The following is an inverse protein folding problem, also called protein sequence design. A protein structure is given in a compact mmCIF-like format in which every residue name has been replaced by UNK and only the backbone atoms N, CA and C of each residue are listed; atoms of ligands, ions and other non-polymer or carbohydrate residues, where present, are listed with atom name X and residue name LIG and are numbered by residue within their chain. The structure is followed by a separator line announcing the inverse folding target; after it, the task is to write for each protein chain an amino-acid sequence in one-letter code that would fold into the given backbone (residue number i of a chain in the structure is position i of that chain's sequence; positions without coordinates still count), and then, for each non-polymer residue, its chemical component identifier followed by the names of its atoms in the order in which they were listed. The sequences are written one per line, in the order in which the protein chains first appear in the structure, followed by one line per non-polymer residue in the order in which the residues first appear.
data_IF_421283561470
#
_entry.id   IF_421283561470
#
_cell.length_a   1.000
_cell.length_b   1.000
_cell.length_c   1.000
_cell.angle_alpha   90.00
_cell.angle_beta   90.00
_cell.angle_gamma   90.00
#
_symmetry.space_group_name_H-M   'P 1'
#
loop_
_entity.id
_entity.type
_entity.pdbx_description
1 polymer ?
#
# COMPACT_ATOMS: atom_id res chain seq x y z
N UNK A 1 -6.41 31.17 -18.28
CA UNK A 1 -5.76 30.60 -16.50
C UNK A 1 -5.52 29.51 -16.40
N UNK A 2 -4.74 29.16 -15.91
CA UNK A 2 -4.33 27.83 -15.35
C UNK A 2 -4.52 27.63 -13.87
N UNK A 3 -5.68 26.60 -13.81
CA UNK A 3 -5.78 26.69 -11.89
C UNK A 3 -4.58 24.90 -11.70
N UNK A 4 -4.12 25.28 -10.48
CA UNK A 4 -3.13 23.85 -10.13
C UNK A 4 -3.78 23.89 -8.94
N UNK A 5 -3.93 22.10 -9.31
CA UNK A 5 -4.23 21.29 -7.78
C UNK A 5 -3.23 20.97 -7.14
N UNK A 6 -3.11 20.67 -6.06
CA UNK A 6 -2.10 20.17 -5.48
C UNK A 6 -2.37 19.21 -4.02
N UNK A 7 -1.97 17.70 -4.18
CA UNK A 7 -2.90 16.64 -3.15
C UNK A 7 -1.71 16.52 -1.82
N UNK A 8 -2.41 17.31 -1.12
CA UNK A 8 -0.89 17.06 0.25
C UNK A 8 -1.71 16.46 1.23
N UNK A 9 -2.57 15.38 1.22
CA UNK A 9 -3.82 14.31 2.08
C UNK A 9 -2.70 13.33 2.52
N UNK A 10 -1.20 12.81 2.11
CA UNK A 10 -0.26 12.47 2.53
C UNK A 10 0.89 13.23 3.38
N UNK A 11 0.72 14.46 3.53
CA UNK A 11 1.70 15.42 4.06
C UNK A 11 1.66 15.57 5.21
N UNK A 12 1.08 14.97 6.02
CA UNK A 12 0.93 15.17 7.48
C UNK A 12 1.80 14.67 8.62
N UNK A 13 1.97 15.11 10.04
CA UNK A 13 1.96 14.09 10.88
C UNK A 13 0.64 14.24 11.69
N UNK A 14 0.45 12.69 11.89
CA UNK A 14 -0.57 12.66 12.63
C UNK A 14 -0.70 12.57 14.57
N UNK A 15 -1.23 13.46 15.00
CA UNK A 15 -1.54 13.68 16.39
C UNK A 15 -2.54 13.56 16.81
N UNK A 16 -3.27 13.08 17.70
CA UNK A 16 -4.42 12.56 18.80
C UNK A 16 -5.31 13.03 18.09
N UNK A 17 -5.41 14.70 17.70
CA UNK A 17 -7.54 14.82 17.59
C UNK A 17 -6.98 16.25 15.86
N UNK A 18 -5.69 16.27 15.76
CA UNK A 18 -5.02 17.18 14.94
C UNK A 18 -3.98 16.17 13.94
N UNK A 19 -3.92 16.82 12.44
CA UNK A 19 -2.75 16.58 11.82
C UNK A 19 -1.99 17.87 11.59
N UNK A 20 -0.45 17.70 11.95
CA UNK A 20 -0.20 18.82 11.76
C UNK A 20 1.03 18.75 10.44
N UNK A 21 1.20 19.61 10.05
CA UNK A 21 1.93 20.01 8.95
C UNK A 21 3.33 20.48 9.26
N UNK A 22 4.22 19.77 8.64
CA UNK A 22 5.97 20.07 9.12
C UNK A 22 6.64 20.66 8.23
N UNK A 23 7.82 21.59 9.11
CA UNK A 23 8.05 22.38 7.61
C UNK A 23 8.36 21.63 6.85
N UNK A 24 9.06 20.64 6.47
CA UNK A 24 9.30 19.73 5.86
C UNK A 24 8.33 19.76 4.26
N UNK A 25 6.89 19.58 5.15
CA UNK A 25 5.90 19.17 4.50
C UNK A 25 5.70 20.85 3.55
N UNK A 26 5.68 21.83 4.25
CA UNK A 26 5.21 22.77 3.93
C UNK A 26 6.21 23.26 2.57
N UNK A 27 7.47 22.87 2.70
CA UNK A 27 8.80 23.30 1.90
C UNK A 27 8.38 22.18 0.58
N UNK A 28 8.17 21.21 0.53
CA UNK A 28 7.65 20.60 -0.37
C UNK A 28 6.65 20.84 -1.00
N UNK A 29 4.96 21.32 -0.83
CA UNK A 29 4.03 22.33 -1.28
C UNK A 29 4.22 23.65 -2.25
N UNK A 30 5.14 24.48 -1.24
CA UNK A 30 5.51 25.34 -1.76
C UNK A 30 6.56 25.43 -2.97
N UNK A 31 7.42 24.63 -3.29
CA UNK A 31 8.34 24.13 -3.82
C UNK A 31 7.38 23.81 -5.03
N UNK A 32 6.39 22.92 -4.85
CA UNK A 32 5.64 22.24 -6.57
C UNK A 32 4.75 23.62 -6.55
N UNK A 33 3.95 24.16 -5.62
CA UNK A 33 3.46 25.65 -6.35
C UNK A 33 4.50 26.52 -6.93
N UNK A 34 5.69 26.96 -6.54
CA UNK A 34 6.65 27.91 -7.33
C UNK A 34 6.81 27.54 -8.59
N UNK A 35 7.30 26.07 -8.42
CA UNK A 35 7.48 25.66 -10.00
C UNK A 35 6.56 25.49 -10.83
N UNK A 36 5.08 25.56 -10.41
CA UNK A 36 4.07 25.23 -11.38
C UNK A 36 4.32 23.47 -12.15
N UNK A 37 5.18 23.29 -11.93
CA UNK A 37 5.11 21.52 -12.87
C UNK A 37 4.08 20.61 -12.07
N UNK A 38 3.88 19.56 -12.73
CA UNK A 38 2.77 19.00 -12.93
C UNK A 38 3.51 17.45 -12.05
N UNK A 39 3.09 17.00 -11.14
CA UNK A 39 3.77 16.02 -10.70
C UNK A 39 2.97 14.78 -10.18
N UNK A 40 3.37 13.69 -10.95
CA UNK A 40 2.33 12.45 -10.84
C UNK A 40 1.95 12.28 -9.14
N UNK A 41 0.46 12.10 -9.10
CA UNK A 41 -0.12 11.86 -7.91
C UNK A 41 0.06 12.92 -6.98
N UNK A 42 0.59 14.12 -7.06
CA UNK A 42 0.74 15.02 -6.25
C UNK A 42 0.39 16.02 -6.91
N UNK A 43 0.40 16.96 -7.85
CA UNK A 43 0.14 18.04 -8.39
C UNK A 43 -0.21 17.80 -9.88
N UNK A 44 -1.01 18.80 -10.25
CA UNK A 44 -1.80 18.65 -11.40
C UNK A 44 -2.13 20.86 -12.22
N UNK A 45 -1.75 20.65 -12.93
CA UNK A 45 -1.97 22.31 -13.27
C UNK A 45 -3.19 21.80 -14.49
N UNK A 46 -4.60 22.65 -14.61
CA UNK A 46 -5.77 21.97 -14.68
C UNK A 46 -5.96 23.37 -15.69
N UNK A 47 -7.23 23.21 -16.98
CA UNK A 47 -7.28 24.76 -17.37
C UNK A 47 -8.66 25.18 -17.33
N UNK A 48 -9.24 26.35 -17.44
CA UNK A 48 -10.14 27.05 -16.96
C UNK A 48 -11.33 26.24 -17.65
N UNK A 49 -11.28 25.59 -19.10
CA UNK A 49 -12.04 25.12 -19.36
C UNK A 49 -12.18 23.30 -19.28
N UNK A 50 -11.57 22.95 -18.92
CA UNK A 50 -11.43 21.69 -18.32
C UNK A 50 -12.46 21.48 -17.26
N UNK A 51 -11.84 22.45 -15.85
CA UNK A 51 -12.98 22.88 -14.83
C UNK A 51 -14.16 23.08 -15.50
N UNK A 52 -14.35 23.71 -16.65
CA UNK A 52 -15.99 24.17 -16.78
C UNK A 52 -16.74 22.87 -17.44
N UNK A 53 -16.21 22.24 -18.06
CA UNK A 53 -16.48 21.22 -18.69
C UNK A 53 -16.66 20.34 -17.82
N UNK A 54 -16.08 19.97 -16.35
CA UNK A 54 -16.35 19.28 -15.24
C UNK A 54 -17.43 20.02 -14.16
N UNK A 55 -18.07 21.16 -14.75
CA UNK A 55 -19.09 21.71 -13.57
C UNK A 55 -17.89 22.11 -12.74
N UNK A 56 -17.50 23.02 -12.53
CA UNK A 56 -16.59 23.86 -11.67
C UNK A 56 -16.38 23.33 -10.61
N UNK A 57 -16.05 21.74 -10.85
CA UNK A 57 -15.43 20.81 -9.27
C UNK A 57 -14.07 21.30 -9.50
N UNK A 58 -13.89 21.40 -8.06
CA UNK A 58 -12.66 22.05 -7.54
C UNK A 58 -12.09 20.54 -6.64
N UNK A 59 -12.78 19.81 -6.52
CA UNK A 59 -12.28 18.69 -5.25
C UNK A 59 -10.89 18.01 -6.06
N UNK A 60 -9.83 18.25 -5.49
CA UNK A 60 -8.43 17.32 -5.79
C UNK A 60 -8.62 16.60 -7.00
N UNK A 61 -9.38 15.34 -6.41
CA UNK A 61 -9.54 14.09 -6.39
C UNK A 61 -9.71 13.73 -7.66
N UNK A 62 -10.38 14.72 -8.39
CA UNK A 62 -11.37 14.49 -9.48
C UNK A 62 -9.97 15.15 -10.86
N UNK A 63 -9.05 15.64 -10.24
CA UNK A 63 -7.67 15.80 -11.13
C UNK A 63 -6.58 15.47 -10.66
N UNK A 64 -6.09 14.51 -9.46
CA UNK A 64 -4.96 13.69 -9.01
C UNK A 64 -5.62 12.38 -9.04
N UNK A 65 -4.99 11.58 -9.96
CA UNK A 65 -5.23 10.05 -9.12
C UNK A 65 -4.24 9.88 -7.76
N UNK A 66 -5.00 9.32 -6.59
CA UNK A 66 -4.40 8.92 -5.43
C UNK A 66 -3.51 8.17 -5.86
N UNK A 67 -2.10 7.68 -5.16
CA UNK A 67 -1.39 7.06 -5.64
C UNK A 67 -1.36 5.39 -5.08
N UNK A 68 -1.62 4.53 -6.12
CA UNK A 68 -1.86 3.44 -5.36
C UNK A 68 -0.14 2.99 -4.53
N UNK A 69 -1.00 2.71 -3.22
CA UNK A 69 -0.33 2.23 -2.03
C UNK A 69 -0.32 0.45 -1.84
N UNK A 70 -1.16 0.28 -2.46
CA UNK A 70 -1.53 -1.19 -2.16
C UNK A 70 0.21 -2.04 -2.72
N UNK A 71 0.37 -3.22 -1.21
CA UNK A 71 1.59 -3.54 -1.64
C UNK A 71 1.20 -4.80 -2.88
N UNK A 72 2.18 -4.80 -3.77
CA UNK A 72 2.28 -5.17 -4.55
C UNK A 72 3.04 -6.49 -4.14
N UNK A 73 1.80 -7.39 -3.59
CA UNK A 73 1.94 -8.79 -2.77
C UNK A 73 2.54 -10.21 -3.92
N UNK A 74 3.67 -10.01 -4.35
CA UNK A 74 4.06 -10.84 -5.70
C UNK A 74 3.75 -12.43 -5.27
N UNK A 75 2.46 -12.76 -5.85
CA UNK A 75 1.69 -14.39 -5.61
C UNK A 75 2.35 -15.25 -6.03
N UNK A 76 4.06 -15.00 -6.88
CA UNK A 76 4.59 -16.21 -7.02
C UNK A 76 5.23 -16.50 -5.87
N UNK A 77 6.38 -15.77 -5.38
CA UNK A 77 6.78 -16.01 -4.44
C UNK A 77 5.88 -16.09 -3.21
N UNK A 78 4.67 -15.95 -2.98
CA UNK A 78 3.71 -16.38 -2.05
C UNK A 78 3.62 -17.38 -1.74
N UNK A 79 3.42 -18.14 -3.14
CA UNK A 79 2.98 -19.36 -3.43
C UNK A 79 3.85 -20.41 -3.36
N UNK A 80 5.33 -19.95 -3.94
CA UNK A 80 6.35 -20.91 -3.62
C UNK A 80 6.96 -20.94 -1.99
N UNK A 81 6.51 -19.97 -0.99
CA UNK A 81 6.84 -19.79 0.49
C UNK A 81 5.44 -21.27 1.09
N UNK A 82 4.13 -21.29 0.33
CA UNK A 82 3.17 -22.37 0.74
C UNK A 82 3.69 -23.58 0.40
N UNK A 83 4.39 -23.53 -0.69
CA UNK A 83 4.55 -25.10 -1.41
C UNK A 83 5.50 -25.60 -0.25
N UNK A 84 6.95 -25.23 -0.23
CA UNK A 84 7.77 -25.25 1.03
C UNK A 84 7.39 -25.72 2.44
N UNK A 85 6.28 -24.90 2.89
CA UNK A 85 5.60 -24.82 4.23
C UNK A 85 4.94 -26.39 4.12
N UNK A 86 3.79 -26.69 3.01
CA UNK A 86 3.24 -27.72 2.99
C UNK A 86 4.50 -29.02 2.89
N UNK A 87 5.56 -29.05 2.26
CA UNK A 87 6.10 -29.78 2.28
C UNK A 87 6.86 -30.51 3.86
N UNK A 88 7.11 -29.18 4.61
CA UNK A 88 7.86 -29.16 5.89
C UNK A 88 6.56 -30.14 6.94
N UNK A 89 5.11 -29.65 6.70
CA UNK A 89 4.19 -30.30 7.29
C UNK A 89 3.72 -31.98 7.09
N UNK A 90 4.02 -32.09 5.60
CA UNK A 90 3.71 -33.31 4.93
C UNK A 90 5.24 -34.00 6.06
N UNK A 91 6.31 -33.75 5.99
CA UNK A 91 7.54 -34.18 6.54
C UNK A 91 7.23 -34.94 8.09
N UNK A 92 6.90 -33.40 8.75
CA UNK A 92 6.84 -33.50 10.34
C UNK A 92 5.51 -34.48 10.60
N UNK A 93 4.77 -34.69 9.19
CA UNK A 93 3.38 -35.90 10.09
C UNK A 93 3.81 -37.42 9.58
N UNK A 94 4.95 -37.06 8.41
CA UNK A 94 5.31 -38.34 8.38
C UNK A 94 6.10 -39.32 9.46
N UNK A 95 7.00 -38.13 10.54
CA UNK A 95 7.98 -38.52 11.28
C UNK A 95 6.86 -38.68 12.85
N UNK A 96 5.92 -37.79 12.40
CA UNK A 96 4.60 -38.23 13.83
C UNK A 96 4.50 -39.66 13.46
N UNK A 97 3.96 -39.94 12.38
CA UNK A 97 3.40 -41.71 12.02
C UNK A 97 4.15 -42.55 12.54
N UNK A 98 5.81 -42.60 12.39
CA UNK A 98 6.41 -43.65 12.33
C UNK A 98 7.12 -43.82 13.91
N UNK A 99 6.79 -42.47 14.68
CA UNK A 99 6.49 -42.24 16.28
C UNK A 99 5.69 -43.14 16.56
N UNK A 100 4.18 -42.72 16.17
CA UNK A 100 2.86 -43.34 16.70
C UNK A 100 3.25 -44.81 16.53
N UNK A 101 3.53 -45.32 15.49
CA UNK A 101 3.88 -46.96 15.14
C UNK A 101 4.41 -47.27 16.23
N UNK A 102 5.28 -47.15 16.71
CA UNK A 102 6.72 -47.73 17.45
C UNK A 102 5.94 -47.79 18.69
N UNK A 103 5.37 -46.58 19.01
CA UNK A 103 4.47 -46.64 20.46
C UNK A 103 3.32 -47.77 20.64
N UNK A 104 2.50 -47.92 19.53
CA UNK A 104 1.77 -48.82 19.32
C UNK A 104 1.77 -50.43 19.32
N UNK A 105 3.17 -50.66 18.30
CA UNK A 105 4.13 -51.70 18.58
C UNK A 105 4.51 -52.10 19.54
N UNK A 106 4.64 -51.12 20.49
CA UNK A 106 5.30 -51.42 21.77
C UNK A 106 4.08 -51.89 22.82
N UNK A 107 2.71 -51.49 22.29
CA UNK A 107 1.92 -51.84 23.98
C UNK A 107 0.95 -52.91 23.68
N UNK A 108 1.28 -53.94 22.54
CA UNK A 108 0.92 -55.52 21.82
C UNK A 108 1.90 -56.09 22.30
N UNK A 109 3.09 -55.90 22.78
CA UNK A 109 3.90 -56.87 23.72
C UNK A 109 4.03 -57.21 24.54
N UNK A 110 3.33 -56.74 25.58
CA UNK A 110 3.45 -56.75 27.10
C UNK A 110 2.31 -57.69 27.52
#
# INVERSE_FOLDING_TARGET
MAIQFIDASGLFKKETNNNTLTEKHIEQIMQVFDSKADVDHFAKSVSFEDIKANDYNLSVSSYIEAKDNREVVDITTLNAELKITVAKIDKLRAEIDVIVAEIEGKELGA
#
